data_IF_997994541720
#
_entry.id   IF_997994541720
#
_cell.length_a   1.000
_cell.length_b   1.000
_cell.length_c   1.000
_cell.angle_alpha   90.00
_cell.angle_beta   90.00
_cell.angle_gamma   90.00
#
_symmetry.space_group_name_H-M   'P 1'
#
loop_
_entity.id
_entity.type
_entity.pdbx_description
1 polymer ?
#
# COMPACT_ATOMS: atom_id res chain seq x y z
N UNK A 1 3.86 8.13 10.63
CA UNK A 1 4.27 7.46 9.49
C UNK A 1 4.49 5.90 10.04
N UNK A 2 6.15 5.57 10.71
CA UNK A 2 6.65 4.06 10.62
C UNK A 2 5.78 3.48 11.56
N UNK A 3 4.99 3.87 12.53
CA UNK A 3 3.82 2.48 13.52
C UNK A 3 2.97 2.47 12.12
N UNK A 4 2.38 3.49 11.82
CA UNK A 4 1.05 3.10 10.38
C UNK A 4 1.55 2.18 9.75
N UNK A 5 2.55 2.30 8.81
CA UNK A 5 3.23 1.37 7.98
C UNK A 5 3.76 -0.02 8.87
N UNK A 6 4.07 -0.10 9.63
CA UNK A 6 4.16 -1.29 10.72
C UNK A 6 2.86 -2.51 10.85
N UNK A 7 1.93 -1.76 11.17
CA UNK A 7 0.75 -2.36 11.10
C UNK A 7 -0.11 -3.34 9.53
N UNK A 8 0.11 -2.00 8.75
CA UNK A 8 0.22 -2.45 7.85
C UNK A 8 0.66 -3.32 7.14
N UNK A 9 1.97 -4.21 7.81
CA UNK A 9 2.81 -5.15 7.34
C UNK A 9 1.75 -6.16 7.52
N UNK A 10 1.57 -6.23 9.13
CA UNK A 10 0.60 -7.30 9.68
C UNK A 10 -1.00 -7.35 9.20
N UNK A 11 -1.17 -6.63 8.55
CA UNK A 11 -2.61 -6.78 7.69
C UNK A 11 -2.63 -7.07 6.30
N UNK A 12 -1.51 -6.85 5.43
CA UNK A 12 -0.90 -7.22 4.10
C UNK A 12 -0.61 -8.95 4.40
N UNK A 13 -0.44 -9.34 5.26
CA UNK A 13 -0.11 -10.63 5.09
C UNK A 13 -1.52 -11.42 5.41
N UNK A 14 -2.64 -10.77 5.77
CA UNK A 14 -4.00 -12.01 6.12
C UNK A 14 -5.09 -10.91 4.78
N UNK A 15 -4.31 -10.23 3.60
CA UNK A 15 -5.37 -10.01 2.83
C UNK A 15 -5.39 -11.17 1.50
N UNK A 16 -6.56 -11.44 0.99
CA UNK A 16 -6.14 -12.57 -0.21
C UNK A 16 -5.75 -11.75 -1.11
N UNK A 17 -5.25 -12.78 -2.03
CA UNK A 17 -3.99 -12.32 -3.14
C UNK A 17 -4.52 -11.23 -4.19
N UNK A 18 -6.08 -11.55 -4.20
CA UNK A 18 -6.74 -10.72 -5.28
C UNK A 18 -6.66 -8.96 -4.23
N UNK A 19 -6.85 -9.39 -3.16
CA UNK A 19 -6.65 -7.79 -2.49
C UNK A 19 -5.36 -7.21 -2.55
N UNK A 20 -4.42 -8.00 -2.03
CA UNK A 20 -2.91 -7.56 -2.75
C UNK A 20 -2.81 -6.91 -4.25
N UNK A 21 -2.90 -7.68 -4.54
CA UNK A 21 -2.88 -7.02 -6.07
C UNK A 21 -4.04 -5.84 -6.61
N UNK A 22 -4.78 -5.75 -6.16
CA UNK A 22 -5.51 -4.69 -6.12
C UNK A 22 -5.08 -3.13 -5.64
N UNK A 23 -4.42 -3.50 -4.22
CA UNK A 23 -3.54 -2.67 -3.72
C UNK A 23 -2.33 -2.35 -4.85
N UNK A 24 -1.46 -2.95 -4.72
CA UNK A 24 -0.69 -2.82 -5.91
C UNK A 24 -0.53 -2.34 -7.07
N UNK A 25 -1.82 -2.41 -7.46
CA UNK A 25 -2.86 -1.68 -9.06
C UNK A 25 -2.57 -0.59 -8.45
N UNK A 26 -3.06 0.33 -7.28
CA UNK A 26 -3.69 1.65 -6.93
C UNK A 26 -2.10 2.15 -6.65
N UNK A 27 -1.18 1.43 -6.34
CA UNK A 27 0.04 1.97 -6.03
C UNK A 27 1.07 2.60 -7.01
N UNK A 28 1.31 1.60 -7.69
CA UNK A 28 2.13 1.39 -9.05
C UNK A 28 1.74 2.04 -10.21
N UNK A 29 2.40 3.28 -10.62
CA UNK A 29 2.20 3.61 -11.51
C UNK A 29 2.52 2.89 -13.16
N UNK A 30 3.72 1.97 -12.89
CA UNK A 30 4.67 1.74 -14.18
C UNK A 30 5.23 0.61 -13.23
N UNK A 31 5.49 -0.38 -14.33
CA UNK A 31 6.80 -1.81 -14.10
C UNK A 31 7.68 -1.43 -15.51
N UNK A 32 8.57 -1.55 -15.02
CA UNK A 32 9.73 -1.85 -16.37
C UNK A 32 10.76 -3.40 -15.71
N UNK A 33 10.58 -4.32 -16.56
CA UNK A 33 11.28 -4.91 -15.92
C UNK A 33 12.87 -5.24 -17.22
N UNK A 34 14.00 -5.60 -16.43
CA UNK A 34 15.26 -5.58 -17.48
C UNK A 34 15.87 -6.82 -17.37
N UNK A 35 16.50 -7.37 -17.71
CA UNK A 35 17.84 -8.34 -17.63
C UNK A 35 18.30 -8.32 -16.25
N UNK A 36 17.70 -8.45 -15.04
CA UNK A 36 18.35 -8.64 -13.99
C UNK A 36 17.51 -7.27 -12.38
N UNK A 37 16.75 -6.70 -13.04
CA UNK A 37 16.03 -5.11 -12.22
C UNK A 37 15.02 -5.22 -13.05
N UNK A 38 14.34 -4.87 -11.75
CA UNK A 38 13.02 -4.42 -12.17
C UNK A 38 12.82 -2.72 -11.35
N UNK A 39 12.54 -2.02 -12.57
CA UNK A 39 11.94 -0.66 -12.28
C UNK A 39 10.29 -0.06 -11.66
N UNK A 40 9.79 -0.16 -10.91
CA UNK A 40 8.84 0.76 -10.39
C UNK A 40 8.87 2.20 -10.24
N UNK A 41 7.80 2.91 -10.81
CA UNK A 41 7.12 3.92 -10.75
C UNK A 41 6.06 4.07 -9.90
N UNK A 42 6.12 4.34 -8.61
CA UNK A 42 5.10 4.63 -7.74
C UNK A 42 4.29 6.04 -8.02
N UNK A 43 2.64 5.92 -7.57
CA UNK A 43 1.66 6.74 -7.90
C UNK A 43 1.88 7.22 -6.12
N UNK A 44 2.71 8.42 -5.67
CA UNK A 44 3.40 9.32 -4.44
C UNK A 44 1.79 9.82 -3.78
N UNK A 45 0.75 10.13 -4.73
CA UNK A 45 -0.33 10.91 -4.49
C UNK A 45 -1.32 9.37 -3.80
N UNK A 46 -1.23 8.60 -4.64
CA UNK A 46 -2.13 7.26 -3.89
C UNK A 46 -1.47 6.76 -2.79
N UNK A 47 -0.29 6.98 -2.26
CA UNK A 47 0.60 6.39 -1.06
C UNK A 47 0.15 7.07 0.27
N UNK A 48 -0.06 8.49 -0.33
CA UNK A 48 -0.67 9.82 0.64
C UNK A 48 -2.13 9.62 0.77
N UNK A 49 -2.73 9.17 0.42
CA UNK A 49 -4.01 8.76 0.24
C UNK A 49 -4.46 7.62 1.00
N UNK A 50 -3.47 6.61 0.56
CA UNK A 50 -3.86 5.17 1.92
C UNK A 50 -3.20 5.40 2.69
N UNK A 51 -2.25 6.02 3.50
CA UNK A 51 -1.91 6.30 4.54
C UNK A 51 -3.21 7.49 5.45
N UNK A 52 -3.65 8.34 4.84
CA UNK A 52 -4.59 9.01 5.43
C UNK A 52 -6.20 8.32 5.61
N UNK A 53 -6.46 6.99 4.44
CA UNK A 53 -7.54 6.37 4.89
C UNK A 53 -6.89 5.48 5.91
N UNK A 54 -6.08 4.67 6.17
CA UNK A 54 -5.86 3.86 7.14
C UNK A 54 -5.62 4.80 8.57
N UNK A 55 -5.38 5.68 8.62
CA UNK A 55 -5.45 6.86 9.70
C UNK A 55 -6.80 7.25 10.17
N UNK A 56 -7.62 7.42 9.19
CA UNK A 56 -9.40 7.69 9.32
C UNK A 56 -9.67 6.60 9.97
N UNK A 57 -9.61 5.49 9.52
CA UNK A 57 -10.22 3.91 10.35
C UNK A 57 -9.72 3.93 11.65
N UNK A 58 -8.51 3.96 12.12
CA UNK A 58 -8.04 3.85 13.20
C UNK A 58 -8.86 4.82 13.85
N UNK A 59 -8.73 6.35 13.35
CA UNK A 59 -9.84 7.22 14.48
C UNK A 59 -11.43 6.80 14.48
N UNK A 60 -12.07 5.96 13.72
CA UNK A 60 -13.28 4.99 13.47
C UNK A 60 -13.15 4.32 14.76
N UNK A 61 -12.23 2.85 14.75
CA UNK A 61 -12.34 2.15 15.67
C UNK A 61 -12.09 2.78 17.00
N UNK A 62 -11.64 3.65 17.85
CA UNK A 62 -11.62 4.07 18.68
C UNK A 62 -12.31 5.31 19.41
N UNK A 63 -13.72 5.25 18.58
CA UNK A 63 -14.73 6.19 18.97
C UNK A 63 -16.27 5.04 19.08
#
# INVERSE_FOLDING_TARGET
>A
MRKALREFDALWDELFPAEQARILELLVEKVVVHLGDVELKLRIEGLASLVADMNAQRKRKAA
#
